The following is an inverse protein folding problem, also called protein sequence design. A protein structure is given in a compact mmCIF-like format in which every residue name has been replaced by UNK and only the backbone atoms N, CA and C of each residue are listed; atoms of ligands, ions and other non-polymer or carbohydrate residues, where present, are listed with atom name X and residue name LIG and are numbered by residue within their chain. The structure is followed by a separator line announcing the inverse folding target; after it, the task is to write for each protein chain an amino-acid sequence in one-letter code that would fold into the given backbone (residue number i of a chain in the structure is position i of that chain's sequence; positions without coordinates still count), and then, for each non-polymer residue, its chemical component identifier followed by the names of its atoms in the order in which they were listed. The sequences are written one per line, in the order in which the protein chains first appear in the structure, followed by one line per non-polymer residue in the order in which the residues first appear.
data_IF_854419003985
#
_entry.id   IF_854419003985
#
_cell.length_a   1.000
_cell.length_b   1.000
_cell.length_c   1.000
_cell.angle_alpha   90.00
_cell.angle_beta   90.00
_cell.angle_gamma   90.00
#
_symmetry.space_group_name_H-M   'P 1'
#
loop_
_entity.id
_entity.type
_entity.pdbx_description
1 polymer ?
#
# COMPACT_ATOMS: atom_id res chain seq x y z
N UNK A 1 23.29 44.25 6.43
CA UNK A 1 23.43 43.11 6.55
C UNK A 1 22.03 42.71 5.13
N UNK A 2 23.17 42.41 3.68
CA UNK A 2 22.75 42.12 2.36
C UNK A 2 21.51 41.24 2.67
N UNK A 3 20.14 41.47 2.20
CA UNK A 3 19.66 40.02 2.07
C UNK A 3 19.71 39.48 1.17
N UNK A 4 19.84 38.17 0.76
CA UNK A 4 20.20 37.32 0.21
C UNK A 4 19.07 36.98 -1.04
N UNK A 5 19.25 37.88 -2.58
CA UNK A 5 18.58 37.36 -3.22
C UNK A 5 17.36 36.37 -3.17
N UNK A 6 16.45 35.61 -2.33
CA UNK A 6 15.67 34.26 -2.37
C UNK A 6 15.72 33.58 -3.67
N UNK A 7 16.27 32.73 -4.72
CA UNK A 7 16.49 32.47 -5.51
C UNK A 7 15.17 32.43 -6.40
N UNK A 8 13.91 33.00 -7.17
CA UNK A 8 12.50 32.77 -7.40
C UNK A 8 12.45 31.02 -8.09
N UNK A 9 13.52 30.44 -7.69
CA UNK A 9 13.09 28.50 -8.12
C UNK A 9 12.98 28.56 -6.70
N UNK A 10 13.33 29.28 -5.43
CA UNK A 10 13.32 28.43 -4.16
C UNK A 10 12.06 29.10 -3.40
N UNK A 11 11.39 30.21 -3.80
CA UNK A 11 10.09 30.53 -3.35
C UNK A 11 8.61 29.53 -4.11
N UNK A 12 8.57 28.49 -2.88
CA UNK A 12 7.36 28.10 -3.29
C UNK A 12 6.37 28.11 -3.66
N UNK A 13 6.37 28.22 -5.18
CA UNK A 13 4.90 28.56 -5.95
C UNK A 13 5.32 27.98 -7.38
N UNK A 14 5.62 26.77 -6.89
CA UNK A 14 5.03 25.90 -8.48
C UNK A 14 4.18 25.23 -8.93
N UNK A 15 2.97 25.22 -9.26
CA UNK A 15 2.09 24.54 -9.91
C UNK A 15 2.49 23.14 -10.54
N UNK A 16 3.35 22.79 -10.45
CA UNK A 16 4.20 21.46 -10.83
C UNK A 16 3.98 20.44 -9.82
N UNK A 17 3.78 18.94 -9.63
CA UNK A 17 3.58 17.79 -8.82
C UNK A 17 4.55 17.55 -8.51
N UNK A 18 5.25 17.95 -7.23
CA UNK A 18 6.33 17.90 -6.70
C UNK A 18 6.50 15.89 -6.18
N UNK A 19 7.00 15.45 -7.45
CA UNK A 19 7.19 14.07 -7.68
C UNK A 19 8.40 13.73 -6.34
N UNK A 20 9.45 14.15 -5.88
CA UNK A 20 10.12 14.43 -4.61
C UNK A 20 9.48 14.22 -3.46
N UNK A 21 8.19 14.37 -2.85
CA UNK A 21 7.39 13.74 -1.76
C UNK A 21 7.39 12.38 -1.79
N UNK A 22 7.70 11.72 -2.79
CA UNK A 22 7.48 10.16 -3.19
C UNK A 22 8.63 9.46 -2.61
N UNK A 23 8.71 8.83 -1.49
CA UNK A 23 10.11 8.31 -1.02
C UNK A 23 10.93 7.49 -2.23
N UNK A 24 11.97 7.29 -2.59
CA UNK A 24 12.59 6.71 -3.48
C UNK A 24 12.19 5.00 -3.39
N UNK A 25 12.36 4.67 -1.88
CA UNK A 25 11.94 3.14 -1.61
C UNK A 25 11.31 2.36 -1.66
N UNK A 26 10.35 3.55 -2.35
CA UNK A 26 8.71 3.21 -2.86
C UNK A 26 9.21 2.70 -4.28
N UNK A 27 10.14 3.11 -5.01
CA UNK A 27 10.01 2.94 -6.31
C UNK A 27 11.26 1.88 -6.49
N UNK A 28 12.21 2.19 -5.50
CA UNK A 28 13.08 0.90 -5.57
C UNK A 28 12.63 -0.78 -4.96
N UNK A 29 11.75 -0.85 -4.18
CA UNK A 29 10.57 -1.86 -4.09
C UNK A 29 9.88 -2.36 -5.12
N UNK A 30 9.23 -1.42 -5.91
CA UNK A 30 8.45 -1.55 -6.81
C UNK A 30 8.99 -2.03 -8.38
N UNK A 31 10.02 -1.83 -8.06
CA UNK A 31 11.23 -1.95 -9.31
C UNK A 31 11.25 -3.08 -9.38
N UNK A 32 12.02 -4.05 -7.84
CA UNK A 32 11.96 -5.52 -7.57
C UNK A 32 10.75 -6.33 -8.09
N UNK A 33 9.54 -5.85 -7.93
CA UNK A 33 8.62 -6.71 -7.63
C UNK A 33 8.08 -6.43 -9.86
N UNK A 34 8.47 -5.16 -10.20
CA UNK A 34 8.39 -5.41 -11.49
C UNK A 34 9.18 -6.16 -12.10
N UNK A 35 10.78 -6.38 -11.68
CA UNK A 35 11.45 -7.33 -11.91
C UNK A 35 10.75 -8.69 -12.23
N UNK A 36 10.25 -9.07 -10.89
CA UNK A 36 9.65 -10.37 -11.14
C UNK A 36 8.79 -10.47 -11.73
N UNK A 37 7.75 -9.75 -12.23
CA UNK A 37 6.74 -9.20 -13.11
C UNK A 37 7.18 -9.59 -14.87
N UNK A 38 7.91 -8.91 -15.46
CA UNK A 38 8.65 -8.47 -16.47
C UNK A 38 9.30 -10.39 -16.03
N UNK A 39 10.02 -10.81 -15.68
CA UNK A 39 11.00 -12.27 -15.99
C UNK A 39 9.61 -13.14 -16.18
N UNK A 40 8.86 -13.20 -15.93
CA UNK A 40 7.31 -14.03 -15.63
C UNK A 40 6.30 -13.97 -16.67
N UNK A 41 6.09 -12.68 -17.17
CA UNK A 41 5.24 -12.51 -17.83
C UNK A 41 5.77 -11.18 -19.48
N UNK A 42 6.91 -10.64 -19.40
CA UNK A 42 7.19 -9.66 -20.11
C UNK A 42 7.27 -8.43 -19.32
N UNK A 43 7.61 -7.41 -19.67
CA UNK A 43 7.60 -5.94 -19.02
C UNK A 43 6.61 -5.32 -19.43
N UNK A 44 5.36 -4.20 -18.86
CA UNK A 44 4.70 -3.56 -19.12
C UNK A 44 3.31 -4.46 -20.07
N UNK A 45 3.06 -5.84 -19.90
CA UNK A 45 1.81 -6.25 -20.16
C UNK A 45 0.86 -6.09 -20.17
N UNK A 46 0.48 -5.73 -18.66
CA UNK A 46 -0.57 -5.26 -18.25
C UNK A 46 -1.15 -4.01 -19.16
N UNK A 47 -0.19 -3.00 -20.05
CA UNK A 47 -0.48 -1.84 -21.29
C UNK A 47 -0.97 -2.36 -22.51
N UNK A 48 -1.04 -4.05 -22.40
CA UNK A 48 -1.52 -4.30 -24.01
C UNK A 48 -2.33 -5.27 -23.46
N UNK A 49 -2.42 -6.32 -22.57
CA UNK A 49 -3.73 -7.47 -22.50
C UNK A 49 -4.37 -6.85 -21.38
N UNK A 50 -4.42 -5.51 -20.74
CA UNK A 50 -5.03 -4.96 -20.14
C UNK A 50 -5.47 -6.06 -19.01
N UNK A 51 -6.15 -5.42 -17.77
CA UNK A 51 -6.51 -5.97 -16.50
C UNK A 51 -7.45 -5.78 -15.69
N UNK A 52 -7.71 -7.00 -15.12
CA UNK A 52 -9.34 -7.02 -13.75
C UNK A 52 -9.05 -6.24 -12.83
N UNK A 53 -9.96 -5.72 -12.37
CA UNK A 53 -9.80 -4.98 -10.78
C UNK A 53 -9.67 -5.87 -9.76
N UNK A 54 -10.88 -6.71 -10.50
CA UNK A 54 -11.44 -8.06 -8.54
C UNK A 54 -9.76 -8.50 -8.43
N UNK A 55 -9.19 -9.08 -10.11
CA UNK A 55 -8.12 -10.16 -9.94
C UNK A 55 -6.59 -9.18 -9.15
N UNK A 56 -6.24 -8.14 -9.32
CA UNK A 56 -5.36 -7.59 -8.79
C UNK A 56 -5.84 -7.14 -7.78
N UNK A 57 -7.47 -6.94 -6.98
CA UNK A 57 -7.42 -6.49 -5.67
C UNK A 57 -7.18 -7.97 -4.76
N UNK A 58 -7.51 -9.03 -5.49
CA UNK A 58 -7.22 -10.36 -5.05
C UNK A 58 -5.82 -10.70 -4.77
N UNK A 59 -5.10 -10.38 -5.41
CA UNK A 59 -3.60 -10.67 -5.12
C UNK A 59 -3.01 -9.73 -4.41
N UNK A 60 -3.24 -8.63 -4.47
CA UNK A 60 -3.05 -7.11 -3.25
C UNK A 60 -3.58 -7.83 -2.23
N UNK A 61 -4.71 -8.43 -1.76
CA UNK A 61 -4.70 -8.63 -0.09
C UNK A 61 -4.44 -10.17 0.09
N UNK A 62 -3.71 -11.10 -0.61
CA UNK A 62 -2.54 -12.20 -0.64
C UNK A 62 -1.55 -11.69 -0.12
N UNK A 63 -1.02 -10.96 -0.59
CA UNK A 63 0.40 -10.63 -0.46
C UNK A 63 0.26 -9.52 1.26
N UNK A 64 -0.68 -9.09 1.35
CA UNK A 64 -0.50 -8.21 2.56
C UNK A 64 -1.26 -9.23 3.52
N UNK A 65 -2.36 -9.72 3.35
CA UNK A 65 -2.16 -10.70 4.27
C UNK A 65 -0.94 -12.12 5.03
N UNK A 66 -0.40 -12.16 3.98
CA UNK A 66 0.51 -12.96 4.74
C UNK A 66 1.88 -11.73 5.33
N UNK A 67 2.39 -10.46 4.35
CA UNK A 67 2.82 -10.01 5.78
C UNK A 67 2.24 -9.36 6.94
N UNK A 68 1.16 -8.98 7.14
CA UNK A 68 0.28 -9.30 8.15
C UNK A 68 0.08 -10.12 9.08
N UNK A 69 0.50 -11.46 8.49
CA UNK A 69 0.60 -12.21 9.13
C UNK A 69 2.30 -12.92 9.71
N UNK A 70 3.17 -12.24 9.22
CA UNK A 70 4.09 -11.85 9.91
C UNK A 70 5.35 -12.95 8.89
N UNK A 71 4.98 -13.10 7.56
CA UNK A 71 5.78 -13.20 6.33
C UNK A 71 6.60 -12.49 5.69
N UNK A 72 7.44 -11.84 5.60
CA UNK A 72 7.82 -10.53 4.92
C UNK A 72 8.28 -10.19 3.73
N UNK A 73 8.53 -11.61 3.16
CA UNK A 73 8.48 -11.92 1.63
C UNK A 73 8.52 -13.06 0.99
N UNK A 74 8.51 -13.21 0.01
CA UNK A 74 7.84 -14.57 -0.53
C UNK A 74 8.66 -15.64 -1.06
N UNK A 75 8.90 -17.15 -0.03
CA UNK A 75 9.58 -17.77 0.02
C UNK A 75 10.48 -18.41 -1.12
N UNK A 76 9.81 -18.11 -2.27
CA UNK A 76 10.71 -18.81 -3.49
C UNK A 76 11.32 -17.43 -4.07
N UNK A 77 11.24 -16.38 -3.99
CA UNK A 77 11.11 -15.38 -4.58
C UNK A 77 12.24 -14.49 -4.00
N UNK A 78 12.04 -14.21 -2.77
CA UNK A 78 12.44 -13.41 -1.81
C UNK A 78 12.24 -11.91 -1.99
N UNK A 79 11.24 -11.36 -2.68
CA UNK A 79 10.71 -10.27 -3.18
C UNK A 79 9.57 -9.83 -2.16
N UNK A 80 9.93 -9.03 -1.36
CA UNK A 80 8.91 -8.76 0.18
C UNK A 80 7.53 -8.09 -0.50
N UNK A 81 6.54 -9.16 0.88
CA UNK A 81 4.80 -8.73 -0.01
C UNK A 81 4.49 -7.36 0.12
N UNK A 82 5.03 -6.44 0.45
CA UNK A 82 4.99 -4.85 0.54
C UNK A 82 5.22 -4.31 -0.72
N UNK A 83 5.89 -4.92 -1.46
CA UNK A 83 6.93 -5.02 -2.89
C UNK A 83 5.62 -4.94 -3.65
N UNK A 84 5.42 -6.45 -3.76
CA UNK A 84 4.26 -6.75 -4.46
C UNK A 84 2.53 -6.08 -4.31
N UNK A 85 2.69 -5.48 -3.54
CA UNK A 85 1.21 -4.68 -2.86
C UNK A 85 1.49 -3.84 -3.51
N UNK A 86 2.52 -2.81 -3.76
CA UNK A 86 2.51 -1.48 -4.18
C UNK A 86 2.77 -1.61 -5.69
N UNK A 87 3.42 -3.20 -6.43
CA UNK A 87 3.05 -2.92 -7.87
C UNK A 87 1.79 -3.65 -8.25
N UNK A 88 0.99 -4.07 -7.72
CA UNK A 88 -0.53 -4.46 -7.67
C UNK A 88 -1.42 -3.58 -7.77
N UNK A 89 -1.22 -1.65 -6.81
CA UNK A 89 -1.87 -0.88 -7.03
C UNK A 89 -1.41 0.16 -8.04
N UNK A 90 0.00 -0.01 -8.32
CA UNK A 90 0.40 1.11 -9.38
C UNK A 90 0.06 0.17 -11.03
N UNK A 91 0.33 -0.95 -11.13
CA UNK A 91 -0.67 -1.66 -12.50
C UNK A 91 -2.12 -1.30 -12.54
N UNK A 92 -2.47 -1.08 -11.52
CA UNK A 92 -3.96 -0.97 -11.65
C UNK A 92 -4.49 0.87 -11.98
N UNK A 93 -3.95 1.65 -10.98
CA UNK A 93 -3.20 3.29 -11.54
C UNK A 93 -3.23 2.91 -13.53
N UNK A 94 -1.99 2.85 -13.39
CA UNK A 94 -1.35 2.57 -14.80
C UNK A 94 -2.22 1.94 -15.79
N UNK A 95 -3.07 0.78 -15.78
CA UNK A 95 -3.90 0.43 -16.35
C UNK A 95 -5.12 1.47 -16.84
N UNK A 96 -5.18 1.86 -15.62
CA UNK A 96 -6.69 2.96 -15.76
C UNK A 96 -6.43 4.15 -16.70
N UNK A 97 -5.07 4.30 -16.31
CA UNK A 97 -4.62 6.18 -17.26
C UNK A 97 -4.68 4.83 -18.74
N UNK A 98 -3.90 4.37 -18.80
CA UNK A 98 -3.87 3.58 -20.40
C UNK A 98 -5.37 2.97 -21.07
N UNK A 99 -6.48 3.12 -20.26
CA UNK A 99 -7.62 2.35 -20.79
C UNK A 99 -7.18 1.18 -21.17
N UNK A 100 -7.08 0.49 -19.50
CA UNK A 100 -6.68 -1.36 -20.33
C UNK A 100 -7.35 -1.58 -18.99
N UNK A 101 -8.09 -1.03 -17.78
CA UNK A 101 -8.53 -1.32 -16.82
C UNK A 101 -10.01 -1.84 -17.52
N UNK A 102 -10.13 -3.58 -16.89
CA UNK A 102 -11.73 -3.72 -16.93
C UNK A 102 -11.82 -3.67 -15.42
N UNK A 103 -12.82 -2.82 -15.23
CA UNK A 103 -13.67 -2.38 -13.82
C UNK A 103 -14.58 -3.01 -13.67
N UNK A 104 -14.32 -4.37 -13.08
CA UNK A 104 -15.59 -5.17 -12.37
C UNK A 104 -15.20 -5.11 -11.46
N UNK A 105 -15.77 -4.17 -10.79
CA UNK A 105 -15.99 -3.94 -9.26
C UNK A 105 -17.49 -4.45 -8.85
N UNK A 106 -17.65 -4.72 -7.72
CA UNK A 106 -19.38 -4.87 -7.45
C UNK A 106 -19.73 -3.63 -7.40
N UNK A 107 -21.22 -3.87 -7.62
CA UNK A 107 -22.40 -2.56 -7.39
C UNK A 107 -21.58 -1.93 -5.92
N UNK A 108 -21.74 -0.62 -6.22
CA UNK A 108 -21.23 0.11 -5.26
C UNK A 108 -22.06 -0.22 -3.74
N UNK A 109 -21.27 -0.19 -2.54
CA UNK A 109 -21.97 -0.20 -1.37
C UNK A 109 -22.03 0.80 -0.53
N UNK A 110 -22.36 1.77 0.09
CA UNK A 110 -21.77 3.01 0.86
C UNK A 110 -20.97 2.35 2.13
N UNK A 111 -19.92 1.63 1.98
CA UNK A 111 -19.08 1.59 2.96
C UNK A 111 -18.49 2.61 3.98
N UNK A 112 -18.36 3.50 3.60
CA UNK A 112 -18.05 4.58 4.13
C UNK A 112 -18.35 5.20 4.83
N UNK A 113 -20.08 5.41 5.12
CA UNK A 113 -20.61 5.47 5.54
C UNK A 113 -20.85 4.55 6.65
N UNK A 114 -20.91 3.14 6.83
CA UNK A 114 -21.19 2.24 7.31
C UNK A 114 -19.35 2.29 8.17
N UNK A 115 -18.87 2.59 7.48
CA UNK A 115 -17.27 2.45 8.70
C UNK A 115 -17.77 4.04 9.57
N UNK A 116 -18.17 5.03 9.37
CA UNK A 116 -18.15 6.04 10.09
C UNK A 116 -19.02 6.36 11.09
N UNK A 117 -20.26 5.46 10.42
CA UNK A 117 -21.23 5.02 11.87
C UNK A 117 -20.40 3.73 13.06
N UNK A 118 -19.78 2.92 12.75
CA UNK A 118 -19.42 2.12 13.30
C UNK A 118 -18.09 2.56 14.11
N UNK A 119 -17.95 3.17 13.72
CA UNK A 119 -16.67 4.82 14.89
C UNK A 119 -17.23 5.16 15.98
N UNK A 120 -18.51 4.98 16.04
CA UNK A 120 -18.95 5.98 17.07
C UNK A 120 -19.75 4.79 17.93
N UNK A 121 -19.75 3.53 17.44
CA UNK A 121 -20.38 2.19 18.21
C UNK A 121 -18.91 1.97 19.05
N UNK A 122 -17.53 1.94 18.35
CA UNK A 122 -16.62 1.54 18.98
C UNK A 122 -16.08 2.57 20.19
N UNK A 123 -16.39 3.90 20.04
CA UNK A 123 -16.25 4.85 21.25
C UNK A 123 -16.87 4.69 22.30
N UNK A 124 -18.31 4.03 22.27
CA UNK A 124 -19.57 4.24 22.62
C UNK A 124 -19.05 2.49 23.64
N UNK A 125 -17.90 1.72 23.50
CA UNK A 125 -17.57 0.57 23.67
C UNK A 125 -16.34 0.91 24.96
N UNK A 126 -15.91 2.01 23.90
CA UNK A 126 -13.81 2.11 24.69
C UNK A 126 -14.84 2.92 26.16
N UNK A 127 -15.94 4.01 25.68
CA UNK A 127 -16.76 4.45 26.84
C UNK A 127 -16.62 3.68 28.21
N UNK A 128 -17.51 2.51 28.17
CA UNK A 128 -18.26 1.66 28.73
C UNK A 128 -17.09 0.70 29.41
N UNK A 129 -15.85 0.96 28.75
CA UNK A 129 -14.44 -0.22 29.41
C UNK A 129 -13.42 1.28 29.84
N UNK A 130 -13.47 2.27 30.17
CA UNK A 130 -12.83 3.70 30.31
C UNK A 130 -11.83 3.32 31.54
N UNK A 131 -12.14 2.42 32.65
CA UNK A 131 -11.28 1.87 33.64
C UNK A 131 -10.21 0.95 33.79
N UNK A 132 -10.85 -0.02 32.25
CA UNK A 132 -9.85 -1.11 32.03
C UNK A 132 -8.55 -0.66 31.78
N UNK A 133 -7.53 -1.33 31.73
CA UNK A 133 -6.04 -1.31 31.02
C UNK A 133 -5.79 -2.77 30.65
N UNK A 134 -6.32 -3.35 29.42
CA UNK A 134 -6.07 -4.70 28.88
C UNK A 134 -4.44 -4.03 28.72
N UNK A 135 -3.69 -5.40 28.48
CA UNK A 135 -2.51 -5.12 27.82
C UNK A 135 -2.66 -5.85 26.29
N UNK A 136 -2.31 -5.24 25.32
CA UNK A 136 -2.13 -5.33 24.43
C UNK A 136 -0.89 -6.15 23.70
N UNK A 137 -1.00 -7.52 22.74
CA UNK A 137 -0.05 -8.65 22.32
C UNK A 137 0.27 -8.41 20.90
N UNK A 138 1.33 -8.65 20.62
CA UNK A 138 2.84 -7.88 19.22
C UNK A 138 3.54 -9.05 19.01
N UNK A 139 3.96 -9.09 17.87
CA UNK A 139 5.04 -10.64 17.34
C UNK A 139 6.00 -10.09 18.74
N UNK A 140 6.22 -9.25 19.09
CA UNK A 140 7.64 -9.42 20.10
C UNK A 140 7.21 -10.38 20.97
N UNK A 141 5.81 -10.55 21.61
CA UNK A 141 5.58 -11.27 22.33
C UNK A 141 5.37 -13.05 22.71
N UNK A 142 5.66 -12.92 21.15
CA UNK A 142 5.75 -14.63 20.75
C UNK A 142 7.72 -14.74 20.64
N UNK A 143 8.32 -13.48 20.01
CA UNK A 143 10.12 -13.47 20.04
C UNK A 143 10.85 -14.07 21.23
N UNK A 144 10.25 -13.16 22.32
CA UNK A 144 10.75 -13.29 23.56
C UNK A 144 10.45 -14.56 24.17
N UNK A 145 9.47 -15.57 23.95
CA UNK A 145 8.93 -16.83 24.14
C UNK A 145 10.30 -18.05 23.83
N UNK A 146 10.74 -17.46 22.46
CA UNK A 146 11.64 -18.33 21.98
C UNK A 146 12.97 -18.34 21.97
N UNK A 147 13.77 -17.25 22.73
CA UNK A 147 14.72 -17.29 22.82
C UNK A 147 15.97 -16.73 21.19
N UNK A 148 14.52 -16.39 20.39
CA UNK A 148 15.54 -15.80 18.79
C UNK A 148 15.50 -13.91 19.17
N UNK A 149 16.47 -13.59 19.17
CA UNK A 149 17.03 -12.60 18.83
C UNK A 149 17.33 -11.92 17.28
#
# INVERSE_FOLDING_TARGET
MSEKPTNPKDALATSRLPMHLVPDTIEAYAALSFAEGAAKYGAFNWRVAGVRASVYRGALRRHLAKWWNGEDADPKTGVPHLASVIACAGILLDAKLCGKLTDDRPPAAPVGELVDELEAEVKRILDMFAERQPRHWTISDVRAAHGMD
#
